data_IF_959742719136
#
_entry.id   IF_959742719136
#
_cell.length_a   1.000
_cell.length_b   1.000
_cell.length_c   1.000
_cell.angle_alpha   90.00
_cell.angle_beta   90.00
_cell.angle_gamma   90.00
#
_symmetry.space_group_name_H-M   'P 1'
#
loop_
_entity.id
_entity.type
_entity.pdbx_description
1 polymer ?
#
# COMPACT_ATOMS: atom_id res chain seq x y z
N UNK A 1 -30.50 -30.83 -11.86
CA UNK A 1 -29.51 -31.21 -12.17
C UNK A 1 -28.83 -29.96 -11.29
N UNK A 2 -27.70 -30.45 -10.08
CA UNK A 2 -27.39 -29.21 -9.64
C UNK A 2 -26.20 -28.66 -10.75
N UNK A 3 -26.78 -27.81 -10.84
CA UNK A 3 -24.97 -26.73 -11.35
C UNK A 3 -23.70 -26.47 -10.16
N UNK A 4 -23.30 -27.82 -10.62
CA UNK A 4 -21.70 -27.75 -10.09
C UNK A 4 -20.93 -26.31 -10.43
N UNK A 5 -21.41 -25.09 -10.04
CA UNK A 5 -20.10 -24.45 -10.33
C UNK A 5 -18.73 -24.72 -10.21
N UNK A 6 -18.00 -25.07 -11.04
CA UNK A 6 -16.59 -25.04 -11.55
C UNK A 6 -15.98 -24.18 -11.01
N UNK A 7 -15.69 -24.00 -9.57
CA UNK A 7 -14.43 -23.07 -9.39
C UNK A 7 -13.43 -23.27 -10.03
N UNK A 8 -12.84 -22.31 -10.77
CA UNK A 8 -11.66 -21.97 -11.59
C UNK A 8 -10.87 -22.25 -10.20
N UNK A 9 -9.98 -23.30 -10.57
CA UNK A 9 -8.14 -23.01 -9.51
C UNK A 9 -7.37 -22.26 -10.07
N UNK A 10 -8.33 -21.25 -10.11
CA UNK A 10 -7.29 -20.29 -10.57
C UNK A 10 -7.05 -19.31 -8.80
N UNK A 11 -5.25 -19.11 -8.60
CA UNK A 11 -5.34 -18.81 -6.92
C UNK A 11 -4.52 -17.05 -7.44
N UNK A 12 -5.42 -16.14 -7.04
CA UNK A 12 -4.05 -14.69 -6.90
C UNK A 12 -3.12 -14.45 -5.26
N UNK A 13 -2.49 -14.09 -5.37
CA UNK A 13 -1.52 -14.00 -4.16
C UNK A 13 -1.21 -12.57 -4.26
N UNK A 14 -2.15 -11.80 -3.26
CA UNK A 14 -1.16 -10.12 -2.91
C UNK A 14 -0.37 -10.39 -2.21
N UNK A 15 0.63 -9.78 -2.66
CA UNK A 15 1.82 -9.19 -1.39
C UNK A 15 1.99 -8.23 -1.29
N UNK A 16 1.40 -7.75 0.19
CA UNK A 16 1.79 -6.51 0.80
C UNK A 16 2.76 -6.33 1.59
N UNK A 17 4.00 -6.02 1.25
CA UNK A 17 5.62 -5.86 2.06
C UNK A 17 6.25 -4.96 2.04
N UNK A 18 7.36 -4.50 2.00
CA UNK A 18 8.24 -3.67 1.98
C UNK A 18 8.45 -2.80 3.16
N UNK A 19 7.60 -2.24 4.07
CA UNK A 19 7.15 -1.02 4.70
C UNK A 19 8.21 -1.43 6.05
N UNK A 20 8.56 -2.61 6.67
CA UNK A 20 9.32 -2.76 7.49
C UNK A 20 10.53 -2.69 7.04
N UNK A 21 10.89 -3.21 5.55
CA UNK A 21 12.33 -3.49 4.92
C UNK A 21 12.95 -1.83 5.02
N UNK A 22 12.46 -0.87 5.28
CA UNK A 22 12.85 0.47 4.85
C UNK A 22 13.58 0.68 5.93
N UNK A 23 13.07 0.11 7.64
CA UNK A 23 13.19 0.70 9.30
C UNK A 23 13.97 -0.38 9.65
N UNK A 24 15.28 0.14 10.43
CA UNK A 24 15.19 -0.76 11.61
C UNK A 24 14.96 -0.34 12.62
N UNK A 25 15.10 -1.35 13.49
CA UNK A 25 14.49 -0.95 15.17
C UNK A 25 15.59 -0.95 15.88
N UNK A 26 15.79 0.50 17.07
CA UNK A 26 16.23 0.50 18.27
C UNK A 26 15.84 0.58 19.65
N UNK A 27 15.65 -0.85 20.12
CA UNK A 27 14.24 -1.13 21.02
C UNK A 27 13.17 -0.85 20.92
N UNK A 28 12.41 -0.14 21.37
CA UNK A 28 11.16 0.66 20.83
C UNK A 28 11.17 1.61 19.41
N UNK A 29 12.03 1.96 19.57
CA UNK A 29 12.34 3.08 18.27
C UNK A 29 12.19 2.47 17.21
N UNK A 30 12.49 3.33 15.63
CA UNK A 30 12.71 2.68 14.80
C UNK A 30 13.34 4.01 13.77
N UNK A 31 14.40 3.64 12.94
CA UNK A 31 15.12 4.75 12.07
C UNK A 31 15.05 4.11 10.80
N UNK A 32 15.23 4.95 9.66
CA UNK A 32 15.72 4.49 8.30
C UNK A 32 16.58 3.81 8.25
N UNK A 33 16.24 2.46 7.61
CA UNK A 33 17.40 1.05 7.34
C UNK A 33 18.90 2.13 6.78
N UNK A 34 18.43 2.37 5.69
CA UNK A 34 19.32 3.22 4.48
C UNK A 34 18.78 4.71 4.16
N UNK A 35 20.01 5.34 4.29
CA UNK A 35 19.35 7.30 3.37
C UNK A 35 19.31 6.85 2.08
N UNK A 36 19.54 5.85 1.46
CA UNK A 36 19.69 5.87 -0.07
C UNK A 36 18.83 4.71 -0.25
N UNK A 37 18.97 4.59 -1.63
CA UNK A 37 17.80 3.75 -2.28
C UNK A 37 18.31 1.91 -2.48
N UNK A 38 19.18 1.80 -1.33
CA UNK A 38 20.06 0.40 -1.49
C UNK A 38 18.41 -0.35 -0.72
N UNK A 39 17.89 0.11 0.44
CA UNK A 39 16.47 -1.00 0.78
C UNK A 39 15.83 -1.23 -0.27
N UNK A 40 14.94 -0.60 -1.30
CA UNK A 40 14.45 -0.46 -2.31
C UNK A 40 15.04 -1.64 -3.62
N UNK A 41 16.24 -1.71 -3.73
CA UNK A 41 16.87 -2.67 -4.40
C UNK A 41 16.91 -4.15 -3.62
N UNK A 42 17.09 -4.56 -2.42
CA UNK A 42 17.10 -5.75 -2.07
C UNK A 42 14.94 -6.12 -1.52
N UNK A 43 14.85 -5.10 -1.62
CA UNK A 43 12.84 -5.57 -1.99
C UNK A 43 12.77 -5.85 -3.28
N UNK A 44 13.26 -5.34 -4.30
CA UNK A 44 12.96 -5.27 -5.29
C UNK A 44 13.09 -7.01 -6.05
N UNK A 45 14.30 -6.98 -5.34
CA UNK A 45 15.02 -8.76 -5.88
C UNK A 45 14.19 -9.45 -5.13
N UNK A 46 13.85 -9.13 -3.79
CA UNK A 46 12.27 -10.20 -2.97
C UNK A 46 11.21 -10.29 -4.19
N UNK A 47 11.01 -9.50 -4.37
CA UNK A 47 9.74 -9.17 -5.21
C UNK A 47 9.99 -10.46 -6.51
N UNK A 48 10.87 -10.00 -7.55
CA UNK A 48 11.68 -10.99 -8.60
C UNK A 48 11.81 -12.28 -7.55
N UNK A 49 11.93 -12.95 -6.65
CA UNK A 49 12.05 -14.01 -6.32
C UNK A 49 11.05 -14.32 -6.10
N UNK A 50 10.06 -13.97 -5.51
CA UNK A 50 8.63 -14.08 -5.38
C UNK A 50 7.79 -14.43 -6.53
N UNK A 51 7.61 -13.36 -7.56
CA UNK A 51 7.32 -14.08 -8.99
C UNK A 51 7.91 -15.16 -9.45
N UNK A 52 9.68 -15.41 -9.97
CA UNK A 52 10.10 -16.94 -10.30
C UNK A 52 9.56 -17.72 -9.19
N UNK A 53 9.15 -17.88 -8.32
CA UNK A 53 8.56 -18.99 -7.26
C UNK A 53 7.58 -19.11 -7.34
N UNK A 54 6.29 -18.19 -7.87
CA UNK A 54 5.27 -18.20 -7.99
C UNK A 54 4.81 -18.91 -9.55
N UNK A 55 5.40 -18.57 -10.79
CA UNK A 55 5.42 -19.06 -12.16
C UNK A 55 5.62 -20.22 -12.31
N UNK A 56 6.22 -21.10 -11.30
CA UNK A 56 6.31 -22.74 -10.99
C UNK A 56 4.81 -23.44 -10.50
N UNK A 57 4.09 -22.67 -10.76
CA UNK A 57 2.70 -23.03 -10.26
C UNK A 57 1.70 -22.26 -11.41
N UNK A 58 1.44 -23.28 -12.17
CA UNK A 58 0.38 -23.46 -13.37
C UNK A 58 -0.67 -22.22 -13.00
N UNK A 59 -1.37 -22.42 -11.68
CA UNK A 59 -2.51 -22.09 -11.31
C UNK A 59 -2.36 -20.74 -10.42
N UNK A 60 -1.28 -19.76 -10.17
CA UNK A 60 -1.05 -19.30 -9.14
C UNK A 60 -0.46 -17.69 -9.86
N UNK A 61 -0.91 -16.71 -9.71
CA UNK A 61 -0.14 -15.21 -10.10
C UNK A 61 -0.34 -14.91 -8.87
N UNK A 62 0.50 -13.41 -8.89
CA UNK A 62 0.95 -12.59 -8.09
C UNK A 62 0.52 -11.52 -8.01
N UNK A 63 0.13 -10.82 -7.24
CA UNK A 63 -0.01 -9.17 -7.21
C UNK A 63 0.56 -8.54 -6.32
N UNK A 64 1.48 -7.84 -6.41
CA UNK A 64 1.76 -6.43 -5.44
C UNK A 64 1.02 -5.71 -4.98
N UNK A 65 0.89 -4.98 -3.82
CA UNK A 65 0.30 -3.50 -2.91
C UNK A 65 1.27 -2.72 -3.00
N UNK A 66 0.80 -1.72 -3.05
CA UNK A 66 1.31 -0.06 -2.88
C UNK A 66 2.07 -0.13 -1.52
N UNK A 67 2.98 0.30 -1.16
CA UNK A 67 3.38 0.32 0.54
C UNK A 67 2.59 2.14 0.49
N UNK A 68 2.03 1.71 1.92
CA UNK A 68 1.53 2.97 2.35
C UNK A 68 2.50 4.14 2.88
N UNK A 69 2.38 5.20 2.87
CA UNK A 69 3.33 6.00 3.82
C UNK A 69 3.49 6.13 5.27
N UNK A 70 4.44 6.53 5.89
CA UNK A 70 5.23 5.97 7.06
C UNK A 70 5.35 7.27 7.70
N UNK A 71 5.90 7.55 9.10
CA UNK A 71 6.22 8.65 9.75
C UNK A 71 7.04 8.02 10.94
N UNK A 72 8.52 7.51 11.02
CA UNK A 72 9.50 7.84 12.09
C UNK A 72 9.35 8.49 13.13
N UNK A 73 9.41 10.09 13.21
CA UNK A 73 8.78 10.91 13.96
C UNK A 73 8.01 10.84 14.66
N UNK A 74 6.41 10.16 14.12
CA UNK A 74 5.46 10.31 14.79
C UNK A 74 5.21 8.83 15.66
N UNK A 75 5.71 7.95 14.74
CA UNK A 75 6.85 6.49 15.85
C UNK A 75 6.97 6.70 17.28
N UNK A 76 8.67 7.32 16.86
CA UNK A 76 9.18 7.64 17.82
C UNK A 76 8.26 8.61 18.89
N UNK A 77 7.87 9.45 19.06
CA UNK A 77 6.98 10.35 19.47
C UNK A 77 6.16 9.59 20.45
N UNK A 78 4.81 8.59 19.92
CA UNK A 78 3.90 7.19 20.19
C UNK A 78 4.94 6.52 21.28
N UNK A 79 6.07 6.04 20.97
CA UNK A 79 7.19 5.48 21.74
C UNK A 79 7.76 6.12 23.00
N UNK A 80 7.44 7.50 22.92
CA UNK A 80 7.93 8.11 23.96
C UNK A 80 9.32 8.71 23.96
N UNK A 81 9.81 9.21 22.48
CA UNK A 81 11.23 9.61 22.48
C UNK A 81 11.21 11.40 22.63
N UNK A 82 12.51 11.84 22.98
CA UNK A 82 11.95 12.82 24.05
C UNK A 82 12.70 13.92 22.83
N UNK A 83 13.04 13.41 21.71
CA UNK A 83 13.24 14.56 20.55
C UNK A 83 12.66 13.64 19.43
N UNK A 84 11.54 13.14 18.97
CA UNK A 84 11.10 12.96 17.94
C UNK A 84 11.20 13.75 16.70
N UNK A 85 11.45 14.96 16.66
CA UNK A 85 11.04 15.71 15.67
C UNK A 85 12.79 15.65 15.12
N UNK A 86 13.97 15.40 15.54
CA UNK A 86 15.42 15.22 15.08
C UNK A 86 14.99 13.91 13.09
N UNK A 87 13.72 13.38 13.15
CA UNK A 87 13.54 12.27 12.32
C UNK A 87 12.62 12.74 11.34
N UNK A 88 12.62 14.16 11.04
CA UNK A 88 11.38 14.34 9.86
C UNK A 88 12.36 14.65 8.83
N UNK A 89 13.61 14.56 8.79
CA UNK A 89 14.45 14.40 7.63
C UNK A 89 14.59 12.94 7.10
N UNK A 90 14.42 11.67 8.26
CA UNK A 90 13.99 10.77 7.37
C UNK A 90 13.00 10.25 7.20
N UNK A 91 11.90 11.12 7.54
CA UNK A 91 10.42 11.04 7.31
C UNK A 91 10.32 11.17 5.47
N UNK A 92 11.20 12.31 5.53
CA UNK A 92 11.13 12.81 4.15
C UNK A 92 12.13 11.81 3.23
N UNK A 93 12.97 11.52 3.13
CA UNK A 93 13.71 10.48 2.97
C UNK A 93 12.64 8.85 2.84
N UNK A 94 12.34 8.16 3.62
CA UNK A 94 11.15 7.70 3.68
C UNK A 94 10.19 7.67 2.84
N UNK A 95 9.37 8.81 2.84
CA UNK A 95 8.16 9.68 1.25
C UNK A 95 8.89 8.93 0.30
N UNK A 96 9.87 9.60 -0.11
CA UNK A 96 10.65 9.20 -1.39
C UNK A 96 11.01 7.94 -1.97
N UNK A 97 11.53 7.40 -0.42
CA UNK A 97 12.01 5.69 -0.86
C UNK A 97 10.87 4.89 -0.85
N UNK A 98 9.49 5.20 -0.84
CA UNK A 98 7.97 4.50 -0.36
C UNK A 98 7.26 4.77 -2.03
N UNK A 99 7.78 5.97 -2.45
CA UNK A 99 7.55 6.58 -3.79
C UNK A 99 8.07 6.29 -4.73
N UNK A 100 9.79 6.16 -4.63
CA UNK A 100 9.93 4.99 -5.85
C UNK A 100 9.56 3.62 -5.77
N UNK A 101 9.68 2.68 -4.44
CA UNK A 101 9.24 1.66 -4.40
C UNK A 101 7.93 1.55 -5.24
N UNK A 102 6.70 2.06 -4.81
CA UNK A 102 5.35 2.09 -5.43
C UNK A 102 5.39 2.40 -6.91
N UNK A 103 6.52 3.08 -7.54
CA UNK A 103 6.70 2.94 -8.65
C UNK A 103 7.21 1.79 -9.20
N UNK A 104 8.08 1.31 -8.27
CA UNK A 104 8.77 -0.10 -9.22
C UNK A 104 7.34 -1.09 -8.62
N UNK A 105 7.08 -1.47 -8.00
CA UNK A 105 5.32 -2.04 -7.65
C UNK A 105 4.61 -2.02 -8.88
N UNK A 106 4.69 -0.87 -9.47
CA UNK A 106 3.13 -0.47 -10.57
C UNK A 106 4.02 -0.99 -12.02
N UNK A 107 5.42 -0.95 -11.91
CA UNK A 107 6.19 -1.19 -13.33
C UNK A 107 6.30 -2.99 -13.11
N UNK A 108 6.28 -3.93 -11.80
CA UNK A 108 5.84 -5.13 -11.56
C UNK A 108 4.63 -5.51 -11.94
N UNK A 109 3.71 -4.86 -11.46
CA UNK A 109 1.99 -5.29 -11.43
C UNK A 109 1.99 -5.15 -13.62
N UNK A 110 2.21 -4.05 -14.04
CA UNK A 110 2.36 -3.58 -15.17
C UNK A 110 2.48 -5.02 -15.80
N UNK A 111 4.21 -5.50 -15.77
CA UNK A 111 4.14 -6.38 -16.88
C UNK A 111 3.73 -7.72 -16.36
N UNK A 112 3.26 -8.30 -15.00
CA UNK A 112 2.62 -9.11 -15.04
C UNK A 112 0.66 -9.07 -15.61
N UNK A 113 0.03 -8.19 -15.84
CA UNK A 113 -0.73 -7.75 -17.10
C UNK A 113 -1.58 -7.53 -15.77
N UNK A 114 -1.20 -6.92 -14.79
CA UNK A 114 -2.14 -6.68 -13.29
C UNK A 114 -2.39 -5.28 -13.00
N UNK A 115 -3.42 -4.76 -12.66
CA UNK A 115 -3.52 -3.44 -12.05
C UNK A 115 -2.93 -3.01 -10.98
N UNK A 116 -3.02 -2.21 -10.67
CA UNK A 116 -2.15 -1.74 -9.06
C UNK A 116 -3.20 -1.03 -7.77
N UNK A 117 -2.85 -1.98 -6.95
CA UNK A 117 -3.65 -1.88 -5.68
C UNK A 117 -3.07 -0.46 -5.00
N UNK A 118 -3.64 0.53 -5.12
CA UNK A 118 -2.93 2.09 -4.94
C UNK A 118 -3.18 2.51 -4.10
N UNK A 119 -2.73 1.48 -2.92
CA UNK A 119 -3.17 2.40 -0.81
C UNK A 119 -2.17 4.12 -0.89
N UNK A 120 -0.81 4.02 -1.53
CA UNK A 120 0.14 5.34 -1.12
C UNK A 120 -1.30 6.51 -1.77
N UNK A 121 -2.41 6.84 -2.47
CA UNK A 121 -3.49 7.64 -3.18
C UNK A 121 -3.76 8.42 -1.92
N UNK A 122 -3.98 7.52 -0.68
CA UNK A 122 -4.72 7.94 0.15
C UNK A 122 -4.01 9.13 0.82
N UNK A 123 -2.64 9.04 0.90
CA UNK A 123 -2.11 10.28 1.43
C UNK A 123 -1.31 11.31 0.79
N UNK A 124 -1.83 11.11 -0.61
CA UNK A 124 -0.76 11.86 -1.77
C UNK A 124 -2.37 12.94 -1.68
N UNK A 125 -2.66 14.42 -1.30
CA UNK A 125 -3.30 15.47 -1.38
C UNK A 125 -2.83 16.40 -2.99
N UNK A 126 -4.10 16.30 -3.65
CA UNK A 126 -4.16 17.16 -5.20
C UNK A 126 -4.79 18.37 -4.52
N UNK A 127 -4.14 19.61 -4.22
CA UNK A 127 -5.24 20.86 -4.68
C UNK A 127 -4.46 21.49 -6.11
N UNK A 128 -5.65 21.30 -6.71
CA UNK A 128 -5.52 22.29 -7.94
C UNK A 128 -5.62 24.08 -7.77
N UNK A 129 -4.32 24.36 -7.50
CA UNK A 129 -4.52 26.00 -7.95
C UNK A 129 -4.73 26.47 -9.25
N UNK A 130 -5.50 27.92 -8.92
CA UNK A 130 -5.83 28.82 -10.29
C UNK A 130 -4.99 28.79 -11.32
N UNK A 131 -3.63 28.61 -10.93
CA UNK A 131 -2.46 28.79 -12.19
C UNK A 131 -1.85 27.15 -12.77
N UNK A 132 -2.66 26.06 -13.18
CA UNK A 132 -2.53 25.03 -13.39
C UNK A 132 -1.40 23.99 -12.81
N UNK A 133 -0.67 24.57 -11.60
CA UNK A 133 0.62 24.11 -10.92
C UNK A 133 0.07 23.51 -9.61
N UNK A 134 -0.34 21.81 -9.45
CA UNK A 134 -0.73 21.04 -8.78
C UNK A 134 0.32 20.87 -7.38
N UNK A 135 0.30 22.05 -6.22
CA UNK A 135 0.98 21.28 -5.02
C UNK A 135 0.68 19.38 -4.63
N UNK A 136 1.52 18.76 -4.86
CA UNK A 136 0.77 17.45 -3.56
C UNK A 136 1.36 17.90 -2.67
N UNK A 137 0.32 17.47 -1.51
CA UNK A 137 1.03 17.68 -0.02
C UNK A 137 0.85 16.24 0.58
N UNK A 138 1.71 15.82 1.78
CA UNK A 138 1.12 14.26 2.02
C UNK A 138 0.29 14.79 3.12
N UNK A 139 -0.74 14.07 3.36
CA UNK A 139 -0.80 13.51 4.41
C UNK A 139 -0.17 12.58 5.36
N UNK A 140 0.21 12.26 6.10
CA UNK A 140 0.56 11.47 7.30
C UNK A 140 -0.27 11.07 8.73
N UNK A 141 -1.33 12.33 8.98
CA UNK A 141 -1.94 12.31 10.11
C UNK A 141 -3.38 10.83 9.90
N UNK A 142 -3.21 10.33 8.87
CA UNK A 142 -4.29 8.87 8.24
C UNK A 142 -3.73 7.79 8.70
N UNK A 143 -2.48 7.88 8.97
CA UNK A 143 -2.25 6.21 10.30
C UNK A 143 -2.38 7.27 11.23
N UNK A 144 -2.97 6.28 11.76
CA UNK A 144 -3.22 6.18 13.42
C UNK A 144 -2.12 6.98 14.69
N UNK A 145 -2.45 7.55 15.54
CA UNK A 145 -1.34 8.18 16.41
C UNK A 145 0.14 7.54 16.56
N UNK A 146 0.29 6.27 15.96
CA UNK A 146 1.39 5.78 15.80
C UNK A 146 2.35 6.25 14.54
N UNK A 147 1.75 6.99 13.42
CA UNK A 147 2.34 7.16 12.27
C UNK A 147 2.72 5.59 11.25
N UNK A 148 2.51 4.37 11.36
CA UNK A 148 2.77 3.77 11.15
C UNK A 148 1.71 2.75 10.48
N UNK A 149 0.90 2.50 11.35
CA UNK A 149 -0.63 1.60 10.81
C UNK A 149 -1.38 3.06 10.49
N UNK A 150 -2.33 2.46 9.97
CA UNK A 150 -3.73 3.37 8.95
C UNK A 150 -4.55 2.94 10.44
N UNK A 151 -5.16 4.15 10.28
CA UNK A 151 -6.60 4.54 11.31
C UNK A 151 -7.76 3.58 10.78
N UNK A 152 -8.67 3.44 11.27
CA UNK A 152 -9.95 2.69 11.27
C UNK A 152 -10.48 3.16 9.75
N UNK A 153 -10.60 4.43 9.44
CA UNK A 153 -11.74 4.55 8.36
C UNK A 153 -10.21 4.47 7.40
N UNK A 154 -9.05 4.66 7.21
CA UNK A 154 -7.96 4.38 6.27
C UNK A 154 -7.96 2.74 6.05
N UNK A 155 -8.38 2.31 7.13
CA UNK A 155 -8.06 0.52 7.19
C UNK A 155 -9.33 0.36 6.04
N UNK A 156 -10.45 0.67 6.54
CA UNK A 156 -11.96 0.36 5.74
C UNK A 156 -11.86 0.36 4.13
N UNK A 157 -11.21 1.85 4.06
CA UNK A 157 -11.08 2.21 2.49
C UNK A 157 -10.06 1.08 1.37
N UNK A 158 -8.72 1.12 2.26
CA UNK A 158 -7.64 -0.21 1.83
C UNK A 158 -8.57 -1.54 1.58
N UNK A 159 -9.31 -1.73 2.59
CA UNK A 159 -10.20 -3.18 2.42
C UNK A 159 -11.04 -3.36 1.84
N UNK A 160 -11.91 -2.04 1.15
CA UNK A 160 -12.63 -1.38 0.57
C UNK A 160 -12.39 -1.79 -1.49
N UNK A 161 -10.86 -1.09 -1.20
CA UNK A 161 -9.89 -1.60 -2.70
C UNK A 161 -9.76 -2.75 -2.90
N UNK A 162 -9.10 -3.17 -1.76
CA UNK A 162 -8.87 -4.99 -2.16
C UNK A 162 -9.43 -5.59 -2.17
N UNK A 163 -10.91 -6.16 -1.72
CA UNK A 163 -12.16 -6.20 -2.19
C UNK A 163 -12.64 -6.28 -3.49
N UNK A 164 -12.27 -4.77 -4.41
CA UNK A 164 -13.39 -4.51 -5.27
C UNK A 164 -12.32 -4.98 -6.48
N UNK A 165 -10.90 -5.02 -6.29
CA UNK A 165 -9.96 -5.67 -7.15
C UNK A 165 -9.84 -7.49 -7.15
N UNK A 166 -10.19 -7.64 -5.96
CA UNK A 166 -10.16 -9.22 -6.23
C UNK A 166 -11.67 -9.79 -6.91
N UNK A 167 -12.44 -8.86 -6.62
CA UNK A 167 -13.84 -9.19 -7.15
C UNK A 167 -13.45 -8.74 -9.24
N UNK A 168 -12.53 -7.79 -9.17
CA UNK A 168 -12.09 -7.97 -11.06
C UNK A 168 -11.35 -8.88 -11.54
N UNK A 169 -10.59 -9.67 -10.40
CA UNK A 169 -9.51 -10.61 -10.19
C UNK A 169 -9.83 -11.93 -10.91
N UNK A 170 -10.96 -12.17 -9.36
CA UNK A 170 -11.34 -13.33 -9.35
C UNK A 170 -13.12 -13.88 -9.97
N UNK A 171 -13.26 -13.06 -10.17
CA UNK A 171 -14.95 -13.57 -10.95
C UNK A 171 -15.46 -12.35 -12.51
N UNK A 172 -15.30 -13.46 -13.18
CA UNK A 172 -15.85 -13.18 -14.41
C UNK A 172 -17.48 -12.09 -14.48
N UNK A 173 -17.61 -10.99 -14.35
CA UNK A 173 -18.79 -10.34 -13.83
C UNK A 173 -19.86 -11.07 -14.52
N UNK A 174 -20.61 -12.18 -13.86
CA UNK A 174 -22.03 -12.20 -13.95
C UNK A 174 -22.68 -11.70 -12.90
N UNK A 175 -23.51 -10.78 -13.86
CA UNK A 175 -24.63 -9.04 -13.35
C UNK A 175 -25.32 -9.51 -12.30
N UNK A 176 -25.23 -10.74 -11.84
CA UNK A 176 -26.64 -11.25 -10.68
C UNK A 176 -26.28 -11.49 -9.09
N UNK A 177 -25.24 -11.61 -8.75
CA UNK A 177 -24.72 -11.89 -7.73
C UNK A 177 -24.69 -10.91 -6.54
N UNK A 178 -26.02 -10.77 -5.33
CA UNK A 178 -25.83 -9.96 -4.36
C UNK A 178 -24.24 -9.64 -3.42
N UNK A 179 -23.73 -8.41 -3.57
CA UNK A 179 -22.49 -8.06 -3.03
C UNK A 179 -22.45 -7.45 -1.82
N UNK A 180 -21.59 -8.02 -1.13
CA UNK A 180 -21.39 -7.39 0.20
C UNK A 180 -20.72 -6.14 -0.02
N UNK A 181 -21.71 -4.86 -0.25
CA UNK A 181 -20.82 -3.33 -0.18
C UNK A 181 -20.46 -3.57 0.99
N UNK A 182 -18.99 -3.39 1.15
CA UNK A 182 -18.61 -2.55 2.28
C UNK A 182 -18.93 -0.70 1.80
N UNK A 183 -19.99 -0.21 2.20
CA UNK A 183 -20.29 1.32 2.25
C UNK A 183 -19.30 1.90 2.98
N UNK A 184 -18.26 2.76 2.23
CA UNK A 184 -17.43 3.66 3.06
C UNK A 184 -17.92 5.06 1.80
N UNK A 185 -18.95 5.81 2.83
CA UNK A 185 -19.10 7.28 1.89
C UNK A 185 -18.23 8.02 1.33
N UNK A 186 -18.60 8.76 0.25
CA UNK A 186 -17.34 9.77 -0.07
C UNK A 186 -17.32 10.82 1.30
N UNK A 187 -18.42 11.49 1.71
CA UNK A 187 -18.26 12.37 2.95
C UNK A 187 -17.40 11.56 4.07
N UNK A 188 -17.59 10.57 4.49
CA UNK A 188 -16.84 10.08 4.96
C UNK A 188 -15.24 10.07 4.88
N UNK A 189 -15.06 9.18 3.52
CA UNK A 189 -13.75 9.36 2.86
C UNK A 189 -13.03 10.97 2.95
N UNK A 190 -13.97 12.13 2.54
CA UNK A 190 -13.43 13.48 2.72
C UNK A 190 -13.43 14.01 4.29
N UNK A 191 -13.58 13.39 4.84
CA UNK A 191 -13.82 14.03 6.62
C UNK A 191 -11.87 13.63 6.70
N UNK A 192 -11.13 13.04 5.90
CA UNK A 192 -9.86 12.34 6.02
C UNK A 192 -8.76 13.36 5.49
N UNK A 193 -9.64 14.67 4.37
CA UNK A 193 -9.31 15.37 3.91
C UNK A 193 -9.26 17.10 3.89
#
# INVERSE_FOLDING_TARGET
MHNKKKRHHHIIIYLWSGTCDLTTKEGKYIKLKFHNNRAIKIIEDQYKRAISIIDSYQHAEIKFIDCPLISISNWNKSKGHKRPETYKVEDFLATKQIQELNGKIYELNRRLNKTSVKISKYFFRGRKRRKGQTRKSVNLSINNKDGIHPGRLLSLAITKNILLDTYTECFTIDQESEFIQIRVEQEELNSLF
#
